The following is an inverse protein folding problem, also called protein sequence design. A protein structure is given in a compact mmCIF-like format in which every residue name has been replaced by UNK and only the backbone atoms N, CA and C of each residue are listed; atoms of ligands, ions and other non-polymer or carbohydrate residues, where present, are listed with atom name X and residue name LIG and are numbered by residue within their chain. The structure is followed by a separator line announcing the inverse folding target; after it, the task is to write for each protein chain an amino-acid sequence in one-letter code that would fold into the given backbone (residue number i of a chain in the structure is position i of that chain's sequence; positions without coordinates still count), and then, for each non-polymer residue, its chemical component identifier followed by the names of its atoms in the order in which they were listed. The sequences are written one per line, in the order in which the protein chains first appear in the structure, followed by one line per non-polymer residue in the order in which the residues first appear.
data_IF_408286157738
#
_entry.id   IF_408286157738
#
_cell.length_a   1.000
_cell.length_b   1.000
_cell.length_c   1.000
_cell.angle_alpha   90.00
_cell.angle_beta   90.00
_cell.angle_gamma   90.00
#
_symmetry.space_group_name_H-M   'P 1'
#
loop_
_entity.id
_entity.type
_entity.pdbx_description
1 polymer ?
#
# COMPACT_ATOMS: atom_id res chain seq x y z
N UNK A 1 -6.99 -16.18 -14.72
CA UNK A 1 -8.06 -16.07 -13.97
C UNK A 1 -8.66 -14.81 -13.91
N UNK A 2 -10.10 -14.61 -14.16
CA UNK A 2 -10.38 -13.11 -14.12
C UNK A 2 -11.72 -13.35 -13.67
N UNK A 3 -11.99 -11.97 -13.01
CA UNK A 3 -13.15 -11.66 -11.70
C UNK A 3 -13.87 -10.54 -12.67
N UNK A 4 -15.40 -10.81 -12.63
CA UNK A 4 -15.87 -9.78 -13.79
C UNK A 4 -17.68 -9.16 -12.67
N UNK A 5 -17.68 -7.88 -12.60
CA UNK A 5 -19.23 -7.87 -12.53
C UNK A 5 -20.19 -9.39 -12.90
N UNK A 6 -21.46 -9.00 -12.11
CA UNK A 6 -22.73 -10.02 -12.00
C UNK A 6 -23.60 -8.47 -12.27
N UNK A 7 -24.19 -8.41 -13.37
CA UNK A 7 -24.84 -6.63 -13.07
C UNK A 7 -26.55 -6.82 -12.26
N UNK A 8 -26.86 -8.64 -12.82
CA UNK A 8 -27.86 -8.55 -11.66
C UNK A 8 -27.72 -9.26 -10.23
N UNK A 9 -26.60 -9.15 -9.94
CA UNK A 9 -26.40 -9.60 -8.44
C UNK A 9 -25.28 -8.81 -7.66
N UNK A 10 -24.82 -7.14 -7.62
CA UNK A 10 -23.75 -6.76 -6.72
C UNK A 10 -23.07 -7.30 -5.92
N UNK A 11 -23.71 -8.23 -5.25
CA UNK A 11 -22.90 -9.36 -4.36
C UNK A 11 -22.15 -10.19 -4.32
N UNK A 12 -22.63 -10.61 -5.56
CA UNK A 12 -22.00 -11.98 -6.67
C UNK A 12 -20.36 -11.03 -7.30
N UNK A 13 -19.43 -11.62 -7.95
CA UNK A 13 -18.54 -11.75 -8.79
C UNK A 13 -18.54 -12.65 -9.60
N UNK A 14 -18.42 -13.26 -10.68
CA UNK A 14 -18.38 -14.40 -11.77
C UNK A 14 -16.48 -14.24 -11.82
N UNK A 15 -16.26 -15.71 -11.78
CA UNK A 15 -14.98 -16.15 -11.82
C UNK A 15 -15.12 -17.00 -13.18
N UNK A 16 -14.27 -16.58 -14.04
CA UNK A 16 -13.41 -16.93 -15.12
C UNK A 16 -12.48 -17.43 -15.53
N UNK A 17 -12.25 -18.66 -15.94
CA UNK A 17 -11.49 -19.61 -16.24
C UNK A 17 -11.35 -19.84 -17.61
N UNK A 18 -10.36 -19.62 -18.10
CA UNK A 18 -9.92 -20.02 -19.86
C UNK A 18 -9.92 -21.25 -19.91
N UNK A 19 -9.31 -22.48 -19.20
CA UNK A 19 -8.98 -23.81 -19.30
C UNK A 19 -10.59 -24.30 -18.26
N UNK A 20 -11.04 -25.56 -19.26
CA UNK A 20 -11.85 -26.29 -18.36
C UNK A 20 -11.26 -27.23 -17.53
N UNK A 21 -9.61 -27.81 -17.18
CA UNK A 21 -8.89 -27.91 -16.60
C UNK A 21 -8.74 -27.43 -15.49
N UNK A 22 -8.48 -26.14 -15.42
CA UNK A 22 -8.40 -25.60 -14.46
C UNK A 22 -9.38 -25.40 -13.54
N UNK A 23 -10.74 -25.30 -14.22
CA UNK A 23 -12.45 -25.27 -12.89
C UNK A 23 -11.85 -26.23 -12.47
N UNK A 24 -11.91 -27.27 -12.80
CA UNK A 24 -11.79 -28.59 -12.08
C UNK A 24 -11.17 -29.02 -10.67
N UNK A 25 -9.63 -28.15 -11.02
CA UNK A 25 -8.37 -27.92 -10.58
C UNK A 25 -8.80 -26.78 -9.15
N UNK A 26 -9.27 -25.95 -9.59
CA UNK A 26 -10.01 -24.95 -8.60
C UNK A 26 -11.24 -25.07 -7.65
N UNK A 27 -11.77 -25.66 -8.06
CA UNK A 27 -13.35 -26.20 -7.28
C UNK A 27 -12.99 -27.54 -6.80
N UNK A 28 -11.64 -27.78 -6.45
CA UNK A 28 -11.20 -29.28 -5.85
C UNK A 28 -10.41 -28.46 -5.24
N UNK A 29 -9.82 -27.37 -4.74
CA UNK A 29 -9.02 -26.99 -3.65
C UNK A 29 -9.28 -26.65 -2.82
N UNK A 30 -9.27 -27.30 -1.61
CA UNK A 30 -9.56 -27.08 -0.57
C UNK A 30 -9.59 -25.37 0.21
N UNK A 31 -8.54 -25.21 -0.37
CA UNK A 31 -8.59 -23.45 0.20
C UNK A 31 -9.62 -22.40 -1.11
N UNK A 32 -9.75 -22.97 -1.73
CA UNK A 32 -10.51 -22.23 -2.51
C UNK A 32 -12.16 -22.58 -3.02
N UNK A 33 -11.98 -23.90 -3.31
CA UNK A 33 -13.20 -24.20 -3.11
C UNK A 33 -14.70 -23.60 -2.26
N UNK A 34 -14.13 -22.81 -0.66
CA UNK A 34 -15.59 -22.65 0.40
C UNK A 34 -15.60 -20.92 -0.44
N UNK A 35 -15.04 -20.84 -1.51
CA UNK A 35 -15.08 -19.50 -1.65
C UNK A 35 -15.43 -19.09 -2.77
N UNK A 36 -15.96 -20.35 -3.58
CA UNK A 36 -16.63 -20.38 -4.49
C UNK A 36 -17.96 -21.15 -4.46
N UNK A 37 -18.89 -20.41 -5.40
CA UNK A 37 -20.42 -20.68 -6.04
C UNK A 37 -20.72 -21.59 -6.85
N UNK A 38 -20.56 -22.88 -7.37
CA UNK A 38 -21.06 -23.23 -8.63
C UNK A 38 -22.13 -23.70 -9.09
N UNK A 39 -23.09 -22.75 -10.24
CA UNK A 39 -23.89 -22.94 -10.64
C UNK A 39 -23.94 -23.52 -12.14
N UNK A 40 -24.59 -24.50 -12.66
CA UNK A 40 -24.46 -24.91 -13.90
C UNK A 40 -22.65 -25.20 -14.28
N UNK A 41 -22.25 -24.29 -15.34
CA UNK A 41 -21.36 -23.94 -15.66
C UNK A 41 -20.45 -22.56 -15.21
N UNK A 42 -20.91 -21.72 -14.89
CA UNK A 42 -20.54 -20.36 -14.28
C UNK A 42 -20.44 -20.36 -12.49
N UNK A 43 -19.22 -19.89 -12.28
CA UNK A 43 -18.51 -19.84 -10.99
C UNK A 43 -18.97 -18.34 -10.82
N UNK A 44 -18.89 -18.10 -9.57
CA UNK A 44 -19.49 -17.18 -8.87
C UNK A 44 -18.75 -16.96 -7.44
N UNK A 45 -18.47 -16.16 -7.04
CA UNK A 45 -17.26 -15.51 -5.72
C UNK A 45 -18.46 -14.45 -5.06
N UNK A 46 -18.85 -14.53 -3.79
CA UNK A 46 -19.48 -13.61 -2.71
C UNK A 46 -18.20 -12.67 -2.66
N UNK A 47 -18.46 -11.23 -2.83
CA UNK A 47 -17.75 -9.84 -2.85
C UNK A 47 -16.97 -10.06 -1.86
N UNK A 48 -17.97 -10.66 -0.38
CA UNK A 48 -16.42 -10.67 1.14
C UNK A 48 -15.52 -11.81 0.97
N UNK A 49 -15.71 -12.64 -0.31
CA UNK A 49 -14.30 -13.23 -0.46
C UNK A 49 -13.37 -13.05 -1.36
N UNK A 50 -13.61 -12.19 -2.29
CA UNK A 50 -12.59 -11.41 -3.50
C UNK A 50 -10.98 -11.02 -2.79
N UNK A 51 -10.76 -10.43 -2.01
CA UNK A 51 -9.25 -10.51 -1.59
C UNK A 51 -9.02 -11.36 -0.95
N UNK A 52 -9.33 -12.20 -0.62
CA UNK A 52 -8.58 -13.60 0.19
C UNK A 52 -8.39 -14.77 -0.77
N UNK A 53 -9.43 -14.59 -1.73
CA UNK A 53 -9.93 -15.77 -3.15
C UNK A 53 -8.25 -15.09 -3.81
N UNK A 54 -8.07 -13.71 -4.11
CA UNK A 54 -7.10 -13.16 -5.01
C UNK A 54 -5.33 -13.30 -4.28
N UNK A 55 -5.47 -13.94 -3.12
CA UNK A 55 -4.42 -14.17 -2.38
C UNK A 55 -3.71 -15.58 -2.56
N UNK A 56 -5.15 -16.59 -2.07
CA UNK A 56 -5.32 -17.68 -2.49
C UNK A 56 -4.54 -18.18 -3.69
N UNK A 57 -5.35 -17.95 -4.48
CA UNK A 57 -4.64 -18.02 -6.72
C UNK A 57 -3.73 -17.67 -6.68
N UNK A 58 -3.11 -16.37 -6.22
CA UNK A 58 -1.74 -16.41 -6.46
C UNK A 58 -0.82 -16.76 -5.53
N UNK A 59 -0.59 -17.45 -4.41
CA UNK A 59 -0.09 -18.25 -3.48
C UNK A 59 0.01 -19.47 -4.31
N UNK A 60 -1.05 -20.08 -5.46
CA UNK A 60 -1.24 -21.38 -6.17
C UNK A 60 -0.25 -20.91 -7.66
N UNK A 61 0.12 -19.78 -7.85
CA UNK A 61 0.68 -19.40 -8.98
C UNK A 61 0.06 -18.95 -9.95
N UNK A 62 -1.66 -19.00 -9.62
CA UNK A 62 -2.57 -18.46 -10.77
C UNK A 62 -3.22 -17.28 -10.60
N UNK A 63 -2.35 -15.60 -11.21
CA UNK A 63 -2.60 -14.44 -11.20
C UNK A 63 -4.13 -14.08 -11.42
N UNK A 64 -4.78 -13.32 -10.61
CA UNK A 64 -6.57 -12.84 -11.11
C UNK A 64 -6.20 -11.82 -11.86
N UNK A 65 -6.95 -11.80 -12.65
CA UNK A 65 -7.12 -10.28 -13.47
C UNK A 65 -8.60 -9.95 -13.26
N UNK A 66 -8.70 -8.85 -12.29
CA UNK A 66 -9.42 -8.63 -11.19
C UNK A 66 -10.45 -7.21 -12.24
N UNK A 67 -11.38 -7.38 -12.68
CA UNK A 67 -12.13 -6.40 -13.53
C UNK A 67 -13.22 -6.15 -12.97
N UNK A 68 -13.82 -6.63 -12.02
CA UNK A 68 -15.21 -6.29 -11.18
C UNK A 68 -15.33 -5.41 -10.78
N UNK A 69 -16.43 -4.36 -10.66
CA UNK A 69 -16.53 -3.54 -9.42
C UNK A 69 -15.55 -2.40 -9.08
N UNK A 70 -14.23 -2.14 -10.06
CA UNK A 70 -13.65 -1.31 -9.97
C UNK A 70 -13.76 -0.03 -9.94
N UNK A 71 -14.51 0.81 -9.25
CA UNK A 71 -14.77 2.44 -9.30
C UNK A 71 -13.67 3.08 -10.17
N UNK A 72 -14.05 3.75 -11.12
CA UNK A 72 -12.92 4.83 -11.48
C UNK A 72 -12.74 5.73 -10.44
N UNK A 73 -13.52 6.16 -9.74
CA UNK A 73 -13.23 6.88 -9.07
C UNK A 73 -14.45 8.30 -9.08
N UNK A 74 -14.71 9.40 -8.06
CA UNK A 74 -15.59 10.70 -8.14
C UNK A 74 -14.12 11.81 -8.91
N UNK A 75 -14.67 12.40 -9.87
CA UNK A 75 -13.58 13.12 -10.34
C UNK A 75 -13.17 14.48 -9.28
N UNK A 76 -11.98 14.82 -9.60
CA UNK A 76 -11.72 15.87 -8.88
C UNK A 76 -10.37 16.62 -9.04
N UNK A 77 -10.33 18.07 -9.36
CA UNK A 77 -9.60 19.10 -9.87
C UNK A 77 -8.42 19.16 -8.75
N UNK A 78 -6.88 18.68 -9.76
CA UNK A 78 -5.88 18.86 -9.27
C UNK A 78 -4.87 19.38 -9.84
N UNK A 79 -4.18 20.55 -9.39
CA UNK A 79 -2.97 20.41 -10.76
C UNK A 79 -1.68 21.28 -9.79
N UNK A 80 -0.53 20.64 -10.24
CA UNK A 80 0.72 20.97 -9.38
C UNK A 80 1.33 22.27 -9.58
N UNK A 81 1.83 22.68 -8.21
CA UNK A 81 2.39 24.16 -9.05
C UNK A 81 3.53 24.32 -9.65
N UNK A 82 3.63 24.26 -10.46
CA UNK A 82 5.04 24.61 -11.09
C UNK A 82 5.84 25.01 -11.14
N UNK A 83 5.77 26.32 -10.53
CA UNK A 83 6.27 27.84 -10.26
C UNK A 83 6.95 27.39 -8.19
N UNK A 84 6.64 26.99 -7.79
CA UNK A 84 6.89 26.11 -6.49
C UNK A 84 7.92 24.95 -6.79
N UNK A 85 7.77 23.99 -7.60
CA UNK A 85 8.68 23.08 -7.77
C UNK A 85 8.76 22.23 -9.11
N UNK A 86 9.63 21.48 -9.54
CA UNK A 86 10.13 21.76 -10.97
C UNK A 86 10.29 19.77 -10.53
N UNK A 87 9.64 18.68 -10.95
CA UNK A 87 10.12 17.79 -10.87
C UNK A 87 10.91 17.18 -11.51
N UNK A 88 11.93 16.53 -10.47
CA UNK A 88 13.32 15.66 -11.71
C UNK A 88 12.86 14.91 -12.63
N UNK A 89 13.74 14.51 -13.39
CA UNK A 89 13.58 13.50 -14.80
C UNK A 89 12.89 12.09 -13.87
N UNK A 90 13.59 11.89 -12.92
CA UNK A 90 13.09 9.90 -12.47
C UNK A 90 11.69 10.06 -12.11
N UNK A 91 11.74 11.34 -11.48
CA UNK A 91 9.68 11.29 -10.59
C UNK A 91 8.88 11.07 -12.25
N UNK A 92 9.23 11.73 -13.23
CA UNK A 92 8.31 11.62 -14.19
C UNK A 92 8.28 10.70 -15.11
N UNK A 93 9.41 10.13 -14.88
CA UNK A 93 9.84 8.55 -15.36
C UNK A 93 8.90 7.08 -14.42
N UNK A 94 9.11 7.74 -13.60
CA UNK A 94 8.36 6.88 -12.45
C UNK A 94 6.67 6.67 -12.91
N UNK A 95 5.97 8.52 -13.00
CA UNK A 95 4.65 8.54 -13.34
C UNK A 95 4.22 7.80 -14.64
N UNK A 96 5.14 8.09 -15.85
CA UNK A 96 5.31 7.67 -17.24
C UNK A 96 4.90 5.97 -17.07
N UNK A 97 5.96 5.23 -15.98
CA UNK A 97 6.22 3.74 -15.97
C UNK A 97 4.21 3.39 -15.24
N UNK A 98 4.05 3.92 -14.21
CA UNK A 98 2.98 3.68 -13.62
C UNK A 98 1.69 3.76 -14.15
N UNK A 99 1.28 4.95 -15.04
CA UNK A 99 0.51 4.57 -16.33
C UNK A 99 0.56 3.67 -17.57
N UNK A 100 1.50 3.73 -17.95
CA UNK A 100 1.44 2.86 -18.75
C UNK A 100 1.23 1.35 -18.41
N UNK A 101 1.33 1.19 -17.31
CA UNK A 101 1.23 -0.67 -16.85
C UNK A 101 -0.28 -0.48 -16.49
N UNK A 102 -1.33 0.73 -16.82
CA UNK A 102 -2.84 0.36 -16.01
C UNK A 102 -3.02 1.46 -14.58
N UNK A 103 -1.60 2.24 -14.42
CA UNK A 103 -2.04 2.39 -13.24
C UNK A 103 -2.66 2.03 -11.82
N UNK A 104 -1.41 1.04 -11.76
CA UNK A 104 -1.17 -0.14 -10.03
C UNK A 104 -0.06 -0.51 -10.74
N UNK A 105 0.56 -0.53 -9.43
CA UNK A 105 2.29 -0.95 -9.24
C UNK A 105 2.80 -0.56 -8.05
N UNK A 106 3.92 -0.73 -7.49
CA UNK A 106 4.74 -0.12 -6.92
C UNK A 106 5.94 0.48 -7.13
N UNK A 107 6.21 1.81 -6.97
CA UNK A 107 7.32 2.60 -7.07
C UNK A 107 8.41 2.55 -5.91
N UNK A 108 9.60 2.30 -6.35
CA UNK A 108 10.63 2.20 -5.33
C UNK A 108 11.40 3.38 -5.12
N UNK A 109 11.52 4.14 -4.31
CA UNK A 109 12.53 5.31 -4.42
C UNK A 109 13.24 5.54 -2.90
N UNK A 110 14.27 5.78 -3.01
CA UNK A 110 15.02 6.31 -2.11
C UNK A 110 14.90 7.24 -0.70
N UNK A 111 14.75 7.39 0.60
CA UNK A 111 14.61 8.16 1.49
C UNK A 111 15.34 9.87 0.81
N UNK A 112 14.19 10.67 1.01
CA UNK A 112 14.53 11.61 0.17
C UNK A 112 14.36 12.34 -1.30
N UNK A 113 14.43 11.33 -2.15
CA UNK A 113 13.74 10.94 -3.50
C UNK A 113 12.19 11.67 -4.07
N UNK A 114 11.78 12.39 -3.24
CA UNK A 114 10.75 12.92 -3.01
C UNK A 114 9.29 11.91 -3.58
N UNK A 115 9.15 10.61 -2.56
CA UNK A 115 8.09 9.62 -2.64
C UNK A 115 6.37 10.91 -3.35
N UNK A 116 6.81 11.54 -2.07
CA UNK A 116 5.62 12.70 -2.01
C UNK A 116 5.14 13.19 -3.39
N UNK A 117 6.18 13.53 -4.42
CA UNK A 117 5.94 13.74 -5.10
C UNK A 117 5.04 13.69 -6.13
N UNK A 118 6.45 11.94 -6.67
CA UNK A 118 5.63 10.96 -7.45
C UNK A 118 4.33 10.98 -7.32
N UNK A 119 3.75 11.14 -6.22
CA UNK A 119 2.39 10.54 -5.92
C UNK A 119 1.12 11.71 -5.77
N UNK A 120 2.29 13.09 -6.00
CA UNK A 120 1.03 14.83 -6.48
C UNK A 120 0.84 14.08 -7.40
N UNK A 121 1.78 13.73 -8.94
CA UNK A 121 1.79 13.81 -9.80
C UNK A 121 1.10 12.56 -10.22
N UNK A 122 1.12 11.39 -9.83
CA UNK A 122 -0.25 10.73 -9.91
C UNK A 122 -1.45 11.37 -9.72
N UNK A 123 -1.87 11.73 -8.64
CA UNK A 123 -3.38 12.24 -8.19
C UNK A 123 -3.45 13.48 -9.47
N UNK A 124 -2.82 14.05 -9.90
CA UNK A 124 -3.05 15.44 -11.43
C UNK A 124 -3.03 14.76 -12.57
N UNK A 125 -2.32 13.96 -12.67
CA UNK A 125 -2.68 12.79 -14.04
C UNK A 125 -3.77 12.26 -14.08
N UNK A 126 -4.74 11.79 -12.65
CA UNK A 126 -5.42 10.90 -13.23
C UNK A 126 -6.98 11.54 -12.62
N UNK A 127 -6.66 12.63 -11.78
CA UNK A 127 -7.75 13.72 -11.29
C UNK A 127 -8.75 13.00 -10.93
N UNK A 128 -8.84 12.38 -9.97
CA UNK A 128 -9.43 11.03 -9.05
C UNK A 128 -9.44 11.51 -7.25
N UNK A 129 -10.63 11.23 -7.24
CA UNK A 129 -11.15 11.37 -5.31
C UNK A 129 -9.80 10.55 -5.11
N UNK A 130 -9.32 10.63 -4.28
CA UNK A 130 -7.49 9.79 -3.53
C UNK A 130 -7.66 9.81 -1.67
N UNK A 131 -7.49 8.27 -1.91
CA UNK A 131 -7.55 7.82 -0.29
C UNK A 131 -5.49 7.60 -0.27
N UNK A 132 -5.36 8.43 0.62
CA UNK A 132 -3.89 8.20 0.95
C UNK A 132 -3.65 7.40 2.60
N UNK A 133 -2.63 6.19 2.96
CA UNK A 133 -2.57 5.54 3.80
C UNK A 133 -1.19 5.39 4.12
N UNK A 134 -0.54 6.39 5.06
CA UNK A 134 0.40 6.30 5.79
C UNK A 134 0.84 5.71 7.10
N UNK A 135 1.90 5.51 7.28
CA UNK A 135 2.57 4.85 8.47
C UNK A 135 2.21 5.53 10.00
N UNK A 136 2.43 6.28 10.02
CA UNK A 136 1.80 7.32 10.73
C UNK A 136 1.08 8.73 10.62
N UNK A 137 0.27 9.22 12.04
CA UNK A 137 0.01 10.77 12.04
C UNK A 137 0.88 12.03 11.60
N UNK A 138 1.98 11.59 11.55
CA UNK A 138 2.99 12.72 11.45
C UNK A 138 3.27 12.46 10.06
N UNK A 139 3.28 11.42 9.79
CA UNK A 139 3.20 11.31 7.84
C UNK A 139 1.79 11.40 7.66
N UNK A 140 1.32 11.44 7.77
CA UNK A 140 -0.16 12.29 7.22
C UNK A 140 -0.21 13.50 7.51
N UNK A 141 0.27 14.55 8.50
CA UNK A 141 0.43 15.96 8.43
C UNK A 141 1.47 16.67 7.29
N UNK A 142 2.68 15.61 7.37
CA UNK A 142 3.48 15.77 6.51
C UNK A 142 2.96 16.25 5.29
N UNK A 143 2.48 15.12 4.63
CA UNK A 143 1.86 14.77 3.25
C UNK A 143 0.60 16.19 3.13
N UNK A 144 -0.08 16.42 4.20
CA UNK A 144 -1.36 17.48 3.77
C UNK A 144 -0.18 18.90 3.98
N UNK A 145 0.65 19.09 4.62
CA UNK A 145 1.27 20.38 4.21
C UNK A 145 2.11 20.33 2.70
N UNK A 146 2.85 19.05 1.93
CA UNK A 146 3.49 19.20 0.92
C UNK A 146 2.14 19.31 -0.37
N UNK A 147 1.08 18.78 -0.30
CA UNK A 147 0.07 19.10 -1.16
C UNK A 147 -0.76 20.17 -0.97
N UNK A 148 -0.95 20.57 0.24
CA UNK A 148 -1.23 21.83 0.15
C UNK A 148 -0.22 23.14 -0.35
N UNK A 149 0.70 22.77 0.11
CA UNK A 149 2.23 23.79 -0.58
C UNK A 149 2.35 23.48 -2.23
N UNK A 150 2.37 22.47 -2.82
CA UNK A 150 2.96 21.99 -4.07
C UNK A 150 1.50 22.01 -5.37
N UNK A 151 0.13 21.65 -4.63
CA UNK A 151 -0.90 21.92 -5.70
C UNK A 151 -1.81 22.97 -5.31
N UNK A 152 -2.64 22.97 -6.13
CA UNK A 152 -3.90 23.87 -6.33
C UNK A 152 -5.01 23.47 -4.95
N UNK A 153 -5.01 22.61 -4.52
CA UNK A 153 -5.82 22.23 -3.75
C UNK A 153 -5.62 23.42 -1.98
N UNK A 154 -6.93 23.06 -1.70
CA UNK A 154 -7.51 24.06 -0.13
C UNK A 154 -7.34 23.09 0.37
N UNK A 155 -7.64 24.12 1.98
CA UNK A 155 -7.82 22.79 3.04
C UNK A 155 -8.84 21.87 3.46
N UNK A 156 -9.89 22.71 2.51
CA UNK A 156 -11.12 21.61 2.38
C UNK A 156 -10.97 20.90 1.60
N UNK A 157 -9.69 20.28 0.48
CA UNK A 157 -9.89 19.65 -0.40
C UNK A 157 -9.18 18.09 0.32
N UNK A 158 -8.26 18.55 1.32
CA UNK A 158 -7.47 17.63 2.14
C UNK A 158 -7.98 17.30 3.36
N UNK A 159 -8.68 16.24 3.71
CA UNK A 159 -9.08 15.81 5.01
C UNK A 159 -8.13 14.80 5.97
N UNK A 160 -7.85 14.99 7.18
CA UNK A 160 -6.76 13.93 8.02
C UNK A 160 -7.86 12.92 8.29
N UNK A 161 -8.65 11.98 8.14
CA UNK A 161 -9.48 10.92 8.78
C UNK A 161 -8.41 10.27 10.14
N UNK A 162 -9.21 10.61 11.26
CA UNK A 162 -7.82 9.93 12.68
C UNK A 162 -8.63 10.26 13.76
N UNK A 163 -7.94 9.85 14.84
CA UNK A 163 -8.72 9.76 16.23
C UNK A 163 -9.28 10.68 16.63
N UNK A 164 -9.07 12.61 16.30
CA UNK A 164 -9.83 13.34 16.48
C UNK A 164 -11.22 13.66 15.46
N UNK A 165 -10.94 13.60 14.42
CA UNK A 165 -11.82 13.81 13.25
C UNK A 165 -11.80 12.72 12.07
N UNK A 166 -12.70 12.75 11.74
CA UNK A 166 -13.47 11.82 11.36
C UNK A 166 -14.26 12.50 10.09
N UNK A 167 -13.17 13.27 9.26
CA UNK A 167 -13.67 14.35 7.84
C UNK A 167 -13.07 13.31 6.75
N UNK A 168 -13.81 13.65 5.65
CA UNK A 168 -13.40 12.75 4.25
C UNK A 168 -13.81 13.50 3.51
N UNK A 169 -12.58 13.73 2.47
CA UNK A 169 -12.70 15.36 1.34
C UNK A 169 -12.24 14.53 0.45
N UNK A 170 -12.32 15.42 -1.14
CA UNK A 170 -11.74 14.71 -2.02
C UNK A 170 -10.16 14.02 -1.62
N UNK A 171 -9.23 14.36 -1.35
CA UNK A 171 -8.38 14.08 -0.92
C UNK A 171 -8.18 13.36 0.83
N UNK A 172 -8.01 11.90 0.92
CA UNK A 172 -8.40 11.91 2.95
C UNK A 172 -6.96 10.64 3.15
N UNK A 173 -6.09 11.17 4.14
CA UNK A 173 -4.99 10.68 4.31
C UNK A 173 -5.73 10.21 5.63
N UNK A 174 -5.04 8.71 6.08
CA UNK A 174 -5.68 7.84 6.83
C UNK A 174 -4.36 7.45 7.71
N UNK A 175 -4.25 6.33 8.61
CA UNK A 175 -2.68 5.57 8.88
C UNK A 175 -3.68 3.89 8.71
N UNK A 176 -2.29 3.66 8.53
CA UNK A 176 -2.73 1.73 8.55
C UNK A 176 -3.12 1.28 9.97
N UNK A 177 -2.94 2.26 11.15
CA UNK A 177 -3.13 1.67 12.43
C UNK A 177 -4.85 1.89 12.79
N UNK A 178 -5.47 3.13 11.96
CA UNK A 178 -6.57 3.96 11.97
C UNK A 178 -7.76 2.76 11.01
N UNK A 179 -7.11 2.06 10.24
CA UNK A 179 -7.89 1.36 9.38
C UNK A 179 -8.10 -0.45 9.77
N UNK A 180 -7.05 -0.79 10.82
CA UNK A 180 -6.82 -2.06 11.29
C UNK A 180 -7.64 -1.93 12.90
N UNK A 181 -8.47 -1.00 13.45
CA UNK A 181 -9.22 -0.61 14.33
C UNK A 181 -10.03 -1.05 14.68
N UNK A 182 -10.23 -2.27 15.30
CA UNK A 182 -10.90 -3.00 15.86
C UNK A 182 -12.33 -2.13 16.30
N UNK A 183 -14.09 -2.35 16.35
CA UNK A 183 -14.97 -1.94 17.43
C UNK A 183 -16.08 -0.81 16.06
N UNK A 184 -16.64 -0.86 16.95
CA UNK A 184 -17.78 -0.01 16.24
C UNK A 184 -18.74 -0.41 15.97
N UNK A 185 -18.89 -1.55 15.36
CA UNK A 185 -20.00 -2.49 14.44
C UNK A 185 -19.81 -2.08 12.65
N UNK A 186 -20.41 -2.63 11.96
CA UNK A 186 -19.63 -2.48 10.85
C UNK A 186 -20.01 -3.93 9.92
N UNK A 187 -19.67 -4.40 8.74
CA UNK A 187 -19.83 -5.13 7.77
C UNK A 187 -18.31 -6.20 8.01
N UNK A 188 -17.23 -6.02 8.41
CA UNK A 188 -16.03 -6.01 8.28
C UNK A 188 -15.64 -6.53 10.23
N UNK A 189 -16.32 -5.52 11.03
CA UNK A 189 -16.00 -5.71 12.24
C UNK A 189 -14.65 -4.48 12.48
N UNK A 190 -14.88 -3.70 11.41
CA UNK A 190 -13.79 -2.48 11.85
C UNK A 190 -14.34 -1.14 11.09
N UNK A 191 -14.78 -0.36 11.90
CA UNK A 191 -15.97 0.65 11.20
C UNK A 191 -15.58 1.80 10.50
N UNK A 192 -14.33 2.09 11.16
CA UNK A 192 -13.30 3.23 10.28
C UNK A 192 -13.09 2.75 8.73
N UNK A 193 -12.90 1.24 8.18
CA UNK A 193 -12.27 0.95 7.48
C UNK A 193 -13.62 0.73 6.02
N UNK A 194 -14.92 0.32 7.09
CA UNK A 194 -16.20 0.19 6.31
C UNK A 194 -16.58 1.62 5.73
N UNK A 195 -16.52 2.64 6.56
CA UNK A 195 -16.49 4.05 6.71
C UNK A 195 -16.01 4.22 5.15
N UNK A 196 -14.59 4.60 4.86
CA UNK A 196 -13.25 4.84 4.18
C UNK A 196 -13.74 3.79 2.76
N UNK A 197 -14.20 2.56 2.88
CA UNK A 197 -13.89 1.35 1.73
C UNK A 197 -15.79 2.18 1.06
N UNK A 198 -16.51 2.53 1.80
CA UNK A 198 -17.89 3.09 1.21
C UNK A 198 -17.86 4.36 0.37
N UNK A 199 -16.59 5.05 0.25
CA UNK A 199 -16.23 6.68 -0.73
C UNK A 199 -15.87 5.82 -2.14
N UNK A 200 -16.06 6.52 -3.29
CA UNK A 200 -15.76 6.18 -4.53
C UNK A 200 -14.51 6.92 -4.94
N UNK A 201 -13.41 5.85 -4.13
CA UNK A 201 -12.15 6.04 -4.76
C UNK A 201 -11.40 5.66 -5.79
N UNK A 202 -10.86 6.71 -6.57
CA UNK A 202 -9.99 6.20 -8.01
C UNK A 202 -8.76 6.28 -8.05
N UNK A 203 -7.97 6.15 -6.63
CA UNK A 203 -6.50 6.33 -6.65
C UNK A 203 -6.61 5.87 -4.90
N UNK A 204 -6.22 4.53 -4.26
CA UNK A 204 -5.77 4.53 -3.28
C UNK A 204 -3.66 4.45 -3.16
N UNK A 205 -3.22 5.35 -2.57
CA UNK A 205 -1.88 5.70 -2.35
C UNK A 205 -1.35 5.33 -0.86
N UNK A 206 -0.30 3.98 -1.23
CA UNK A 206 -0.18 3.49 0.19
C UNK A 206 1.08 3.54 0.38
N UNK A 207 1.83 4.75 1.27
CA UNK A 207 3.19 5.36 1.85
C UNK A 207 4.04 3.64 2.64
N UNK A 208 5.00 4.39 2.32
CA UNK A 208 5.82 3.04 3.10
C UNK A 208 5.39 1.52 3.02
N UNK A 209 4.60 1.24 2.05
CA UNK A 209 3.95 -0.19 1.68
C UNK A 209 4.70 -1.33 2.15
N UNK A 210 6.10 -0.95 2.73
CA UNK A 210 6.56 -2.09 3.50
C UNK A 210 6.40 -2.50 4.83
N UNK A 211 5.59 -1.22 4.96
CA UNK A 211 4.93 -1.82 7.24
C UNK A 211 3.69 -2.10 6.88
N UNK A 212 3.15 -2.13 5.49
CA UNK A 212 1.84 -2.78 5.41
C UNK A 212 1.75 -4.37 6.68
N UNK A 213 1.04 -3.73 7.50
CA UNK A 213 0.56 -5.49 8.36
C UNK A 213 -0.47 -5.79 7.56
N UNK A 214 -0.06 -7.43 7.92
CA UNK A 214 -1.19 -8.41 7.39
C UNK A 214 -2.62 -8.39 7.44
N UNK A 215 -3.18 -7.76 8.71
CA UNK A 215 -4.54 -7.84 8.87
C UNK A 215 -4.45 -6.24 8.11
N UNK A 216 -4.35 -5.40 8.07
CA UNK A 216 -4.63 -4.26 7.10
C UNK A 216 -4.59 -4.38 5.90
N UNK A 217 -3.51 -5.33 5.79
CA UNK A 217 -3.16 -6.06 4.16
C UNK A 217 -4.86 -6.75 3.07
N UNK A 218 -5.23 -7.45 4.47
CA UNK A 218 -6.54 -7.94 3.94
C UNK A 218 -7.73 -6.87 3.91
N UNK A 219 -8.06 -5.92 4.65
CA UNK A 219 -8.91 -5.11 4.57
C UNK A 219 -8.55 -4.05 3.96
N UNK A 220 -7.49 -3.55 2.77
CA UNK A 220 -7.61 -2.73 2.07
C UNK A 220 -7.80 -3.71 0.38
N UNK A 221 -7.42 -5.15 0.41
CA UNK A 221 -7.83 -5.59 -1.24
C UNK A 221 -9.19 -5.25 -1.55
N UNK A 222 -9.94 -4.81 -0.03
CA UNK A 222 -11.56 -4.97 0.07
C UNK A 222 -11.87 -3.56 -1.07
N UNK A 223 -11.03 -2.62 -0.51
CA UNK A 223 -11.18 -1.57 -1.73
C UNK A 223 -11.60 -0.97 -2.83
N UNK A 224 -12.57 -0.96 -3.39
CA UNK A 224 -12.93 -0.64 -4.88
C UNK A 224 -12.29 0.26 -5.83
N UNK A 225 -10.94 0.36 -5.19
CA UNK A 225 -10.28 2.00 -6.05
C UNK A 225 -9.51 0.85 -7.08
N UNK A 226 -9.89 1.42 -8.36
CA UNK A 226 -9.38 0.75 -9.78
C UNK A 226 -7.63 0.80 -9.76
N UNK A 227 -7.40 1.89 -9.22
CA UNK A 227 -5.95 2.62 -9.21
C UNK A 227 -5.00 2.29 -8.25
N UNK A 228 -3.84 1.71 -8.03
CA UNK A 228 -3.04 1.50 -6.53
C UNK A 228 -2.00 2.04 -6.37
N UNK A 229 -1.46 3.36 -5.98
CA UNK A 229 0.10 3.18 -6.03
C UNK A 229 0.65 2.82 -4.52
N UNK A 230 1.62 1.69 -4.65
CA UNK A 230 2.96 1.90 -3.84
C UNK A 230 4.00 2.52 -3.68
N UNK A 231 4.37 3.34 -2.78
CA UNK A 231 5.85 3.96 -2.14
C UNK A 231 6.51 3.63 -1.19
N UNK A 232 7.73 2.91 -1.51
CA UNK A 232 8.56 2.86 -0.74
C UNK A 232 10.36 2.82 -0.87
N UNK A 233 10.75 2.58 0.20
CA UNK A 233 12.48 2.93 -0.10
C UNK A 233 13.12 1.73 -0.11
N UNK A 234 12.12 0.56 0.31
CA UNK A 234 12.79 -0.89 0.17
C UNK A 234 12.03 -1.44 0.02
N UNK A 235 11.61 -2.99 -0.80
CA UNK A 235 10.44 -3.36 -1.26
C UNK A 235 11.01 -5.18 0.07
N UNK A 236 11.82 -4.83 0.47
CA UNK A 236 12.29 -5.71 1.40
C UNK A 236 11.22 -5.96 2.87
N UNK A 237 10.71 -6.84 3.23
CA UNK A 237 9.73 -6.86 4.15
C UNK A 237 10.70 -7.96 5.09
N UNK A 238 10.30 -7.56 6.35
CA UNK A 238 10.85 -8.34 7.66
C UNK A 238 10.31 -10.10 7.76
N UNK A 239 9.39 -10.09 7.33
CA UNK A 239 8.24 -11.16 7.18
C UNK A 239 8.50 -12.04 5.52
N UNK A 240 9.25 -11.57 5.03
CA UNK A 240 9.43 -12.09 3.64
C UNK A 240 8.00 -12.31 2.22
N UNK A 241 7.13 -11.48 3.04
CA UNK A 241 6.02 -11.51 2.34
C UNK A 241 5.86 -10.19 1.30
N UNK A 242 6.90 -10.06 0.44
CA UNK A 242 6.87 -9.00 -0.48
C UNK A 242 5.61 -9.66 -1.21
N UNK A 243 5.61 -10.61 -1.84
CA UNK A 243 5.04 -11.67 -2.90
C UNK A 243 3.02 -10.61 -2.48
N UNK A 244 2.93 -10.54 -1.34
CA UNK A 244 1.58 -9.95 -0.88
C UNK A 244 1.29 -8.47 -1.34
N UNK A 245 2.15 -8.07 -0.92
CA UNK A 245 2.35 -6.42 -1.77
C UNK A 245 2.40 -6.22 -3.59
N UNK A 246 2.68 -7.50 -3.71
CA UNK A 246 2.42 -7.08 -5.81
C UNK A 246 1.03 -7.79 -5.66
N UNK A 247 0.42 -8.57 -4.87
CA UNK A 247 -1.29 -9.04 -5.02
C UNK A 247 -1.77 -8.06 -5.07
N UNK A 248 -2.01 -7.53 -4.07
CA UNK A 248 -2.95 -5.91 -3.55
C UNK A 248 -2.34 -5.05 -4.05
N UNK A 249 -1.47 -4.25 -5.04
CA UNK A 249 -1.14 -3.10 -5.26
C UNK A 249 -0.48 -3.43 -6.86
N UNK A 250 -0.22 -4.17 -7.11
CA UNK A 250 0.48 -4.57 -8.25
C UNK A 250 2.18 -4.96 -8.59
N UNK A 251 3.03 -5.18 -9.59
CA UNK A 251 4.03 -5.40 -9.53
C UNK A 251 5.49 -4.26 -9.36
N UNK A 252 5.91 -4.60 -9.12
CA UNK A 252 7.08 -3.26 -9.25
C UNK A 252 7.27 -2.65 -10.44
N UNK A 253 6.80 -1.34 -10.96
CA UNK A 253 6.64 -0.43 -11.78
C UNK A 253 8.03 0.01 -12.22
N UNK A 254 8.49 0.93 -11.42
CA UNK A 254 9.68 1.59 -11.17
C UNK A 254 10.74 1.79 -10.03
N UNK A 255 12.47 1.14 -10.14
CA UNK A 255 12.83 1.25 -8.92
C UNK A 255 14.48 1.82 -9.33
N UNK A 256 14.94 3.01 -8.61
CA UNK A 256 16.06 3.75 -8.76
C UNK A 256 16.94 3.46 -7.62
N UNK A 257 18.37 3.28 -7.94
CA UNK A 257 19.85 2.57 -6.75
C UNK A 257 19.30 4.27 -6.01
N UNK A 258 19.60 4.25 -4.85
CA UNK A 258 20.31 5.42 -4.17
C UNK A 258 21.63 6.38 -4.48
N UNK A 259 22.55 5.24 -5.24
CA UNK A 259 24.20 5.37 -5.91
C UNK A 259 23.34 6.37 -6.88
N UNK A 260 22.30 5.81 -7.79
CA UNK A 260 22.50 6.75 -8.88
C UNK A 260 22.00 8.26 -8.59
N UNK A 261 20.74 8.44 -7.29
CA UNK A 261 20.66 9.46 -7.41
C UNK A 261 21.58 10.62 -6.34
N UNK A 262 22.64 9.52 -6.22
CA UNK A 262 23.40 9.93 -4.88
C UNK A 262 24.67 10.86 -6.03
N UNK A 263 24.62 10.09 -7.22
CA UNK A 263 25.51 10.35 -7.89
C UNK A 263 25.64 11.66 -8.87
N UNK A 264 23.86 11.98 -8.90
CA UNK A 264 23.37 12.92 -9.86
C UNK A 264 23.04 13.91 -9.08
N UNK A 265 23.33 14.33 -7.71
CA UNK A 265 23.07 15.03 -6.46
C UNK A 265 21.61 15.57 -6.35
N UNK A 266 21.09 14.24 -6.60
CA UNK A 266 19.47 14.58 -6.42
C UNK A 266 19.15 14.03 -4.51
N UNK A 267 20.10 13.88 -3.95
CA UNK A 267 19.57 13.24 -2.70
C UNK A 267 21.35 14.08 -2.03
N UNK A 268 21.24 13.58 -0.91
CA UNK A 268 22.70 13.69 -0.17
C UNK A 268 23.48 12.97 -0.01
N UNK A 269 24.25 12.83 -0.12
CA UNK A 269 25.89 12.07 -0.11
C UNK A 269 25.73 11.53 1.62
N UNK A 270 26.15 10.20 1.45
CA UNK A 270 26.20 9.62 3.28
C UNK A 270 27.42 9.05 2.87
N UNK A 271 28.12 9.02 4.53
CA UNK A 271 29.14 8.01 4.54
C UNK A 271 28.80 7.61 5.83
N UNK A 272 28.74 6.10 6.06
CA UNK A 272 28.35 5.23 6.93
C UNK A 272 29.74 5.06 7.61
N UNK A 273 29.69 5.25 9.10
CA UNK A 273 31.05 4.49 9.85
C UNK A 273 30.45 3.20 10.86
N UNK A 274 30.70 1.93 10.27
CA UNK A 274 30.61 1.20 11.63
C UNK A 274 31.68 1.33 12.89
N UNK A 275 31.21 1.48 13.77
CA UNK A 275 31.35 2.03 15.05
C UNK A 275 31.57 1.04 16.03
N UNK A 276 32.33 -0.35 16.03
CA UNK A 276 32.62 -1.45 17.33
C UNK A 276 32.55 -0.72 18.60
N UNK A 277 31.46 -0.90 19.56
CA UNK A 277 31.96 -0.54 20.76
C UNK A 277 32.03 -2.15 21.55
N UNK A 278 32.80 -2.47 22.59
CA UNK A 278 32.54 -3.23 23.29
C UNK A 278 31.66 -3.59 24.73
N UNK A 279 31.21 -4.68 24.74
CA UNK A 279 30.39 -4.54 25.95
C UNK A 279 31.09 -4.48 27.31
N UNK A 280 31.07 -3.79 28.21
CA UNK A 280 31.71 -3.74 29.73
C UNK A 280 31.85 -5.34 29.98
N UNK A 281 33.33 -5.99 30.90
CA UNK A 281 33.48 -7.38 30.75
C UNK A 281 31.85 -7.57 31.72
N UNK A 282 31.56 -6.72 32.79
CA UNK A 282 30.50 -7.61 33.92
C UNK A 282 29.18 -8.08 32.88
N UNK A 283 29.01 -7.47 32.02
CA UNK A 283 27.70 -7.69 30.79
C UNK A 283 28.22 -8.51 29.90
N UNK A 284 28.80 -8.91 29.61
CA UNK A 284 29.66 -9.74 28.32
C UNK A 284 28.95 -11.36 28.76
N UNK A 285 29.18 -11.67 30.11
CA UNK A 285 28.40 -12.90 30.27
C UNK A 285 26.63 -12.89 30.42
N UNK A 286 26.34 -12.03 31.13
CA UNK A 286 25.00 -11.97 31.22
C UNK A 286 24.39 -11.96 29.88
N UNK A 287 24.94 -10.93 28.63
CA UNK A 287 24.34 -11.15 27.72
C UNK A 287 24.31 -11.88 26.61
N UNK A 288 25.52 -12.92 26.60
CA UNK A 288 25.37 -14.42 26.45
C UNK A 288 24.37 -15.18 27.17
N UNK A 289 24.11 -15.33 28.18
CA UNK A 289 23.35 -16.30 28.57
C UNK A 289 21.36 -15.72 28.58
N UNK A 290 21.59 -14.44 27.61
CA UNK A 290 19.42 -13.88 27.24
C UNK A 290 19.06 -14.32 25.93
N UNK A 291 17.86 -14.21 26.24
CA UNK A 291 17.12 -14.37 24.88
C UNK A 291 17.97 -12.77 23.47
N UNK A 292 17.51 -13.14 22.24
CA UNK A 292 18.10 -11.97 21.53
C UNK A 292 17.31 -10.53 21.74
N UNK A 293 16.12 -10.72 22.31
CA UNK A 293 15.46 -9.43 22.90
C UNK A 293 16.29 -8.71 24.24
N UNK A 294 16.05 -9.48 25.16
CA UNK A 294 17.25 -9.10 26.31
C UNK A 294 18.55 -8.73 25.77
N UNK A 295 19.10 -9.18 24.80
CA UNK A 295 20.78 -8.95 24.56
C UNK A 295 20.13 -7.76 23.29
N UNK A 296 19.40 -7.46 22.75
CA UNK A 296 19.22 -6.21 22.09
C UNK A 296 19.36 -4.94 23.22
N UNK A 297 18.58 -5.02 24.16
CA UNK A 297 18.57 -3.85 24.99
C UNK A 297 19.42 -4.00 25.95
N UNK A 298 20.72 -4.68 26.42
CA UNK A 298 21.60 -4.81 27.49
C UNK A 298 22.40 -4.06 25.99
N UNK A 299 22.39 -4.47 24.57
CA UNK A 299 23.42 -3.74 24.25
C UNK A 299 22.77 -1.87 23.53
N UNK A 300 21.74 -1.94 23.74
CA UNK A 300 21.21 -0.79 23.52
C UNK A 300 21.78 -0.10 24.65
N UNK A 301 21.61 -0.03 25.88
CA UNK A 301 22.00 0.00 27.09
C UNK A 301 23.12 0.37 27.78
N UNK A 302 24.35 -0.37 26.58
CA UNK A 302 25.41 -0.27 26.68
C UNK A 302 26.26 1.42 27.07
N UNK A 303 26.75 1.15 28.13
CA UNK A 303 27.66 3.05 28.35
C UNK A 303 28.71 2.95 28.04
N UNK A 304 29.33 2.28 27.12
CA UNK A 304 30.40 2.54 26.57
C UNK A 304 30.27 3.09 25.00
N UNK A 305 28.93 2.88 24.71
CA UNK A 305 28.15 3.81 23.85
C UNK A 305 27.92 5.72 23.75
N UNK A 306 27.81 5.90 25.02
CA UNK A 306 27.64 7.64 25.46
C UNK A 306 29.45 8.57 25.39
N UNK A 307 30.63 7.35 25.41
CA UNK A 307 31.86 8.04 25.49
C UNK A 307 32.15 7.93 23.79
#
# INVERSE_FOLDING_TARGET
VRLEDVPEDPSLLRLRIASPGLVTRLVGEKKVAPMIDVDGADLYVPQRHRGRLKQVLLGLGWPVDDRAGLVEGAPMSIATRRERFTPYPYQTQAIAAFRDSGSHGVIVLPCGAGKTVVALLAMEALSTRTLVIGSSREACLQWRREMLAKTSLSERDVAIYGADKKDVGAITLTTYSMLGKKGGGGATGFAHFDKLAAEPWGLVVYDEVHLLPAPVFRLTAELQARRRLGLTATLVREDGREGDVFALIGPKRFDIPWRELEKSGHIAQASCFDVRVPLPTDLVERYAQEDSHAQARLAGENPTKLD
#
